data_IF_316862099621
#
_entry.id   IF_316862099621
#
_cell.length_a   1.000
_cell.length_b   1.000
_cell.length_c   1.000
_cell.angle_alpha   90.00
_cell.angle_beta   90.00
_cell.angle_gamma   90.00
#
_symmetry.space_group_name_H-M   'P 1'
#
loop_
_entity.id
_entity.type
_entity.pdbx_description
1 polymer ?
#
# COMPACT_ATOMS: atom_id res chain seq x y z
N UNK A 1 16.63 6.56 40.37
CA UNK A 1 16.95 6.62 39.20
C UNK A 1 16.03 6.82 38.70
N UNK A 2 15.94 8.06 37.36
CA UNK A 2 14.93 8.77 37.05
C UNK A 2 14.10 7.80 36.22
N UNK A 3 12.78 7.60 36.48
CA UNK A 3 12.27 6.61 35.26
C UNK A 3 12.45 7.76 33.93
N UNK A 4 12.35 6.97 32.80
CA UNK A 4 12.29 7.68 31.57
C UNK A 4 11.07 6.94 31.26
N UNK A 5 9.96 7.89 31.77
CA UNK A 5 9.12 7.77 31.16
C UNK A 5 9.06 8.04 29.38
N UNK A 6 8.48 6.95 28.85
CA UNK A 6 8.49 6.86 27.24
C UNK A 6 7.34 8.12 26.78
N UNK A 7 8.42 9.24 26.26
CA UNK A 7 7.24 9.74 25.33
C UNK A 7 6.41 9.14 24.57
N UNK A 8 5.00 9.75 25.17
CA UNK A 8 4.12 9.01 24.15
C UNK A 8 4.22 9.84 22.54
N UNK A 9 4.96 8.59 21.71
CA UNK A 9 4.95 9.33 19.95
C UNK A 9 4.04 9.28 19.22
N UNK A 10 2.41 8.93 19.97
CA UNK A 10 1.24 9.28 19.47
C UNK A 10 0.83 10.57 19.62
N UNK A 11 0.86 11.34 20.84
CA UNK A 11 0.77 12.76 20.62
C UNK A 11 1.37 13.92 19.78
N UNK A 12 2.88 13.40 19.10
CA UNK A 12 3.21 14.44 19.19
C UNK A 12 3.30 13.99 17.45
N UNK A 13 2.72 13.20 16.92
CA UNK A 13 2.41 13.03 15.28
C UNK A 13 1.44 13.62 14.63
N UNK A 14 0.65 14.13 15.67
CA UNK A 14 -0.89 14.61 15.50
C UNK A 14 -0.79 16.15 15.03
N UNK A 15 0.31 16.54 16.06
CA UNK A 15 0.42 17.91 15.73
C UNK A 15 1.59 18.45 14.60
N UNK A 16 0.89 18.91 13.45
CA UNK A 16 2.41 19.65 12.87
C UNK A 16 3.09 19.01 12.13
N UNK A 17 3.81 18.11 11.32
CA UNK A 17 5.02 17.75 10.52
C UNK A 17 4.86 18.95 9.51
N UNK A 18 5.64 20.17 9.39
CA UNK A 18 5.89 20.81 8.36
C UNK A 18 6.13 19.57 7.13
N UNK A 19 5.22 20.04 6.05
CA UNK A 19 5.68 19.76 4.22
C UNK A 19 7.16 20.10 4.32
N UNK A 20 8.02 19.29 4.57
CA UNK A 20 9.19 19.19 3.39
C UNK A 20 9.56 18.13 2.56
N UNK A 21 9.56 19.27 1.26
CA UNK A 21 10.32 18.52 0.26
C UNK A 21 11.30 17.72 0.30
N UNK A 22 11.47 16.74 0.08
CA UNK A 22 12.81 15.95 -0.62
C UNK A 22 13.97 16.31 0.25
N UNK A 23 14.60 15.20 0.52
CA UNK A 23 16.12 15.17 1.04
C UNK A 23 16.24 14.38 2.28
N UNK A 24 17.55 13.90 2.02
CA UNK A 24 17.93 12.22 3.56
C UNK A 24 18.88 13.82 4.36
N UNK A 25 17.46 14.30 4.92
CA UNK A 25 17.70 14.22 6.39
C UNK A 25 18.02 13.78 7.56
N UNK A 26 18.73 14.14 8.42
CA UNK A 26 18.86 13.30 9.95
C UNK A 26 17.69 13.15 10.71
N UNK A 27 18.04 11.97 11.23
CA UNK A 27 16.97 11.58 11.99
C UNK A 27 16.32 12.93 13.15
N UNK A 28 15.27 12.63 13.43
CA UNK A 28 14.28 13.66 13.92
C UNK A 28 15.31 14.41 15.59
N UNK A 29 15.27 15.26 16.17
CA UNK A 29 16.29 15.55 17.13
C UNK A 29 15.98 14.76 18.10
N UNK A 30 14.73 14.20 18.92
CA UNK A 30 14.12 13.28 19.70
C UNK A 30 15.08 11.51 19.73
N UNK A 31 15.04 11.49 17.94
CA UNK A 31 15.92 10.00 17.63
C UNK A 31 17.34 10.37 18.21
N UNK A 32 18.01 11.42 17.62
CA UNK A 32 19.33 11.62 18.36
C UNK A 32 19.62 11.73 19.34
N UNK A 33 19.23 12.24 20.43
CA UNK A 33 18.59 12.34 21.65
C UNK A 33 18.87 11.11 22.45
N UNK A 34 17.84 10.07 22.20
CA UNK A 34 17.36 8.48 22.83
C UNK A 34 18.30 8.13 22.51
N UNK A 35 19.02 7.79 21.34
CA UNK A 35 20.42 7.11 20.82
C UNK A 35 21.80 7.24 21.35
N UNK A 36 21.58 8.63 22.04
CA UNK A 36 23.04 8.92 22.71
C UNK A 36 23.01 8.53 23.67
N UNK A 37 21.84 9.26 24.55
CA UNK A 37 21.76 8.87 26.19
C UNK A 37 21.67 7.06 26.00
N UNK A 38 21.14 6.56 25.34
CA UNK A 38 20.85 5.26 25.89
C UNK A 38 22.14 4.28 25.14
N UNK A 39 23.38 4.98 24.60
CA UNK A 39 24.68 4.28 24.55
C UNK A 39 25.03 4.47 25.40
N UNK A 40 25.07 5.01 26.88
CA UNK A 40 25.59 4.49 28.16
C UNK A 40 25.53 3.72 29.28
N UNK A 41 24.37 2.70 28.86
CA UNK A 41 23.70 1.99 29.99
C UNK A 41 24.09 0.93 29.58
N UNK A 42 25.10 -0.19 30.21
CA UNK A 42 24.91 -1.37 30.15
C UNK A 42 23.64 -1.68 30.65
N UNK A 43 23.23 -2.93 30.22
CA UNK A 43 21.78 -4.06 30.99
C UNK A 43 20.77 -2.85 30.30
N UNK A 44 19.93 -2.79 29.83
CA UNK A 44 18.71 -2.69 29.64
C UNK A 44 17.37 -3.48 29.58
N UNK A 45 17.00 -3.71 30.39
CA UNK A 45 16.00 -4.60 30.14
C UNK A 45 14.15 -3.68 29.81
N UNK A 46 14.42 -4.85 28.46
CA UNK A 46 13.26 -4.38 28.06
C UNK A 46 11.67 -4.40 28.56
N UNK A 47 10.69 -3.70 28.77
CA UNK A 47 9.38 -4.38 29.24
C UNK A 47 8.06 -4.50 28.46
N UNK A 48 7.81 -5.35 28.68
CA UNK A 48 6.34 -5.84 27.82
C UNK A 48 5.55 -4.65 27.24
N UNK A 49 5.57 -3.48 27.92
CA UNK A 49 4.60 -2.50 27.55
C UNK A 49 5.16 -1.49 26.91
N UNK A 50 6.73 -1.03 26.64
CA UNK A 50 7.41 -1.28 25.48
C UNK A 50 7.27 -1.51 24.49
N UNK A 51 6.88 -2.79 24.24
CA UNK A 51 6.39 -3.77 23.34
C UNK A 51 5.34 -3.90 22.66
N UNK A 52 4.35 -3.61 23.71
CA UNK A 52 2.79 -3.40 23.06
C UNK A 52 2.64 -1.85 22.63
N UNK A 53 3.33 -0.89 23.50
CA UNK A 53 2.99 0.76 22.56
C UNK A 53 3.68 0.48 21.27
N UNK A 54 4.53 -0.21 20.81
CA UNK A 54 4.89 -0.67 19.51
C UNK A 54 3.90 -1.20 18.59
N UNK A 55 3.98 -2.24 18.91
CA UNK A 55 2.13 -3.15 18.44
C UNK A 55 1.25 -2.07 17.87
N UNK A 56 1.11 -1.33 18.83
CA UNK A 56 -0.44 -0.11 18.83
C UNK A 56 0.19 0.69 17.27
N UNK A 57 1.15 1.23 18.13
CA UNK A 57 1.74 2.09 16.60
C UNK A 57 2.30 1.21 15.41
N UNK A 58 2.76 0.14 15.27
CA UNK A 58 2.30 -0.66 13.74
C UNK A 58 0.86 -0.93 13.69
N UNK A 59 -0.20 -1.13 14.06
CA UNK A 59 -1.53 -1.37 13.63
C UNK A 59 -2.29 -0.23 13.40
N UNK A 60 -1.57 1.38 13.94
CA UNK A 60 -2.41 2.30 13.76
C UNK A 60 -1.98 2.67 12.33
N UNK A 61 -0.37 3.00 12.07
CA UNK A 61 0.44 2.99 10.98
C UNK A 61 -0.38 2.26 9.78
N UNK A 62 -1.25 1.42 9.53
CA UNK A 62 -1.97 0.83 8.50
C UNK A 62 -3.25 1.47 8.79
N UNK A 63 -3.61 2.05 9.37
CA UNK A 63 -5.16 2.92 9.55
C UNK A 63 -4.98 4.50 8.81
N UNK A 64 -3.87 4.60 9.04
CA UNK A 64 -3.26 5.90 9.05
C UNK A 64 -2.78 6.27 7.22
N UNK A 65 -2.00 5.22 7.12
CA UNK A 65 -2.05 4.76 5.72
C UNK A 65 -3.47 5.06 4.60
N UNK A 66 -4.16 4.31 4.88
CA UNK A 66 -5.58 4.44 4.40
C UNK A 66 -6.00 6.16 4.01
N UNK A 67 -5.87 6.73 5.39
CA UNK A 67 -6.35 8.13 5.49
C UNK A 67 -5.43 9.36 4.70
N UNK A 68 -3.78 9.09 5.01
CA UNK A 68 -3.16 10.23 4.51
C UNK A 68 -2.03 9.68 3.75
N UNK A 69 -1.84 8.41 3.10
CA UNK A 69 -1.11 7.90 2.40
C UNK A 69 0.64 7.67 3.28
N UNK A 70 1.44 6.68 2.44
CA UNK A 70 2.73 6.67 3.28
C UNK A 70 3.12 7.82 3.13
N UNK A 71 3.69 8.57 2.51
CA UNK A 71 4.40 9.95 2.42
C UNK A 71 4.93 10.55 3.77
N UNK A 72 3.64 10.78 4.44
CA UNK A 72 3.61 11.68 5.69
C UNK A 72 4.24 10.26 6.89
N UNK A 73 4.16 9.06 6.94
CA UNK A 73 4.53 8.14 8.04
C UNK A 73 6.02 7.60 7.37
N UNK A 74 6.32 7.61 6.08
CA UNK A 74 7.85 7.05 6.24
C UNK A 74 8.79 7.21 7.40
N UNK A 75 8.70 8.60 7.86
CA UNK A 75 9.91 8.92 8.92
C UNK A 75 9.76 8.22 9.96
N UNK A 76 7.88 8.39 10.54
CA UNK A 76 7.99 7.64 11.81
C UNK A 76 8.35 6.47 11.95
N UNK A 77 7.27 5.68 10.91
CA UNK A 77 7.80 4.05 10.84
C UNK A 77 8.93 3.37 10.74
N UNK A 78 10.24 4.66 10.23
CA UNK A 78 11.48 4.25 9.72
C UNK A 78 12.13 4.48 11.73
N UNK A 79 11.63 5.38 12.27
CA UNK A 79 12.26 5.39 13.67
C UNK A 79 11.74 4.69 14.30
N UNK A 80 10.18 4.39 14.36
CA UNK A 80 9.86 2.74 15.23
C UNK A 80 10.85 1.40 14.50
N UNK A 81 11.43 1.28 13.35
CA UNK A 81 12.09 0.23 13.21
C UNK A 81 13.71 0.38 13.62
N UNK A 82 13.64 1.81 13.82
CA UNK A 82 15.02 1.45 14.56
C UNK A 82 15.24 1.34 15.63
N UNK A 83 14.20 1.75 17.02
CA UNK A 83 13.80 1.38 18.09
C UNK A 83 14.24 -0.11 17.97
N UNK A 84 13.36 -0.60 17.28
CA UNK A 84 13.16 -2.01 17.34
C UNK A 84 14.47 -2.99 16.88
N UNK A 85 15.14 -2.63 16.22
CA UNK A 85 16.54 -3.08 15.89
C UNK A 85 17.26 -2.69 17.16
N UNK A 86 17.53 -1.13 17.85
CA UNK A 86 17.76 -1.34 18.93
C UNK A 86 17.91 -2.07 20.16
N UNK A 87 16.35 -2.10 20.30
CA UNK A 87 16.25 -3.13 21.28
C UNK A 87 16.91 -4.87 21.05
N UNK A 88 16.63 -5.21 20.21
CA UNK A 88 17.11 -6.35 19.50
C UNK A 88 18.51 -6.74 19.74
N UNK A 89 19.01 -5.31 19.87
CA UNK A 89 20.58 -5.33 19.54
C UNK A 89 21.03 -5.26 20.82
N UNK A 90 20.82 -4.48 21.82
CA UNK A 90 21.23 -3.62 22.87
C UNK A 90 20.14 -4.58 24.14
N UNK A 91 19.44 -4.59 23.99
CA UNK A 91 17.95 -4.91 25.20
C UNK A 91 18.20 -6.76 25.59
N UNK A 92 17.79 -6.23 26.63
CA UNK A 92 18.10 -7.37 27.85
C UNK A 92 16.38 -8.34 27.64
N UNK A 93 16.19 -9.33 26.96
CA UNK A 93 14.94 -9.56 26.88
C UNK A 93 14.85 -11.28 26.87
N UNK A 94 13.65 -12.30 26.83
CA UNK A 94 13.54 -13.74 26.69
C UNK A 94 13.30 -13.70 25.35
N UNK A 95 12.94 -15.09 25.19
CA UNK A 95 12.90 -15.91 23.54
C UNK A 95 11.12 -15.48 23.47
N UNK A 96 9.93 -15.36 24.06
CA UNK A 96 9.22 -14.93 23.66
C UNK A 96 9.38 -13.29 23.04
N UNK A 97 9.72 -12.35 24.31
CA UNK A 97 9.85 -11.30 23.89
C UNK A 97 10.68 -10.91 22.61
N UNK A 98 12.09 -11.70 21.99
CA UNK A 98 12.82 -11.36 21.12
C UNK A 98 11.42 -11.65 19.84
N UNK A 99 10.90 -12.91 20.08
CA UNK A 99 9.91 -13.31 18.57
C UNK A 99 8.89 -12.22 18.07
N UNK A 100 8.77 -11.71 19.65
CA UNK A 100 7.90 -10.37 18.96
C UNK A 100 8.55 -9.20 18.72
N UNK A 101 9.53 -8.83 19.08
CA UNK A 101 10.26 -7.39 18.64
C UNK A 101 10.86 -7.90 16.95
N UNK A 102 11.21 -9.21 16.67
CA UNK A 102 11.39 -9.70 15.33
C UNK A 102 10.05 -9.49 14.09
N UNK A 103 9.17 -9.85 14.97
CA UNK A 103 7.40 -9.47 14.20
C UNK A 103 7.51 -8.46 13.99
N UNK A 104 7.37 -6.94 15.26
CA UNK A 104 7.31 -5.91 14.78
C UNK A 104 8.38 -5.29 13.78
N UNK A 105 9.62 -5.75 13.80
CA UNK A 105 9.91 -5.05 12.81
C UNK A 105 10.05 -5.55 11.69
N UNK A 106 9.48 -6.95 11.42
CA UNK A 106 8.95 -7.56 9.80
C UNK A 106 7.46 -6.61 9.66
N UNK A 107 6.72 -5.90 10.49
CA UNK A 107 5.67 -5.56 10.42
C UNK A 107 6.03 -3.82 10.14
N UNK A 108 6.61 -3.06 10.70
CA UNK A 108 7.33 -1.92 10.10
C UNK A 108 8.13 -2.05 9.13
N UNK A 109 9.21 -2.83 8.71
CA UNK A 109 9.25 -2.61 7.61
C UNK A 109 8.78 -3.03 6.28
N UNK A 110 7.15 -4.06 6.54
CA UNK A 110 6.45 -4.07 4.81
C UNK A 110 5.76 -2.81 4.76
N UNK A 111 5.79 -2.40 5.89
CA UNK A 111 4.68 -0.84 5.88
C UNK A 111 6.17 -0.04 5.76
N UNK A 112 7.05 0.31 5.66
CA UNK A 112 7.71 0.96 4.60
C UNK A 112 8.70 0.45 3.47
N UNK A 113 8.14 -0.83 3.29
CA UNK A 113 8.29 -1.41 1.55
C UNK A 113 7.15 -0.71 1.02
N UNK A 114 6.11 -0.94 1.17
CA UNK A 114 4.41 -0.06 0.71
C UNK A 114 4.38 1.28 0.52
N UNK A 115 5.46 2.11 1.72
CA UNK A 115 5.25 3.48 1.42
C UNK A 115 6.50 3.59 0.23
N UNK A 116 7.54 2.82 0.41
CA UNK A 116 8.46 2.87 -0.69
C UNK A 116 7.62 2.65 -2.01
N UNK A 117 6.76 2.08 -1.89
CA UNK A 117 5.66 1.32 -3.45
C UNK A 117 5.36 2.57 -3.56
N UNK A 118 4.38 3.10 -2.85
CA UNK A 118 3.30 4.45 -3.33
C UNK A 118 3.80 5.63 -3.77
N UNK A 119 5.27 6.10 -3.75
CA UNK A 119 6.52 6.70 -3.70
C UNK A 119 7.17 6.42 -4.81
N UNK A 120 6.88 5.46 -6.00
CA UNK A 120 7.53 5.20 -6.96
C UNK A 120 9.01 4.41 -6.98
N UNK A 121 9.51 4.01 -5.71
CA UNK A 121 10.96 3.75 -5.23
C UNK A 121 10.89 2.40 -4.93
N UNK A 122 10.76 1.67 -6.44
CA UNK A 122 10.61 0.29 -6.46
C UNK A 122 11.81 -0.57 -6.07
N UNK A 123 12.85 -0.15 -6.18
CA UNK A 123 14.09 -0.77 -5.56
C UNK A 123 13.86 -0.84 -4.45
N UNK A 124 13.81 -0.08 -3.60
CA UNK A 124 13.62 0.04 -1.88
C UNK A 124 12.79 -0.45 -1.55
N UNK A 125 11.82 -0.49 -2.04
CA UNK A 125 10.31 -1.18 -1.58
C UNK A 125 10.71 -2.68 -1.91
N UNK A 126 11.44 -3.30 -2.83
CA UNK A 126 11.64 -5.03 -2.76
C UNK A 126 12.52 -5.00 -1.81
N UNK A 127 13.63 -3.97 -1.65
CA UNK A 127 14.52 -4.20 -0.30
C UNK A 127 13.77 -4.91 1.10
N UNK A 128 13.02 -3.30 1.12
CA UNK A 128 12.38 -3.42 2.87
C UNK A 128 11.11 -4.96 2.78
N UNK A 129 10.40 -5.51 1.80
CA UNK A 129 9.43 -6.46 1.31
C UNK A 129 10.63 -7.86 1.69
N UNK A 130 12.01 -8.13 1.18
CA UNK A 130 12.94 -9.07 1.43
C UNK A 130 13.28 -9.14 2.58
N UNK A 131 13.95 -7.77 3.20
CA UNK A 131 13.95 -7.78 5.04
C UNK A 131 12.57 -7.96 5.68
N UNK A 132 11.47 -7.93 5.25
CA UNK A 132 10.49 -8.33 5.93
C UNK A 132 9.96 -10.01 5.91
N UNK A 133 10.08 -10.17 4.75
CA UNK A 133 10.14 -11.75 4.42
C UNK A 133 11.01 -12.67 5.29
N UNK A 134 12.30 -12.28 5.28
CA UNK A 134 13.47 -12.83 6.16
C UNK A 134 12.85 -12.88 7.85
N UNK A 135 12.34 -11.45 8.32
CA UNK A 135 11.71 -11.09 9.91
C UNK A 135 10.38 -12.61 9.91
N UNK A 136 9.68 -12.40 9.06
CA UNK A 136 8.84 -13.79 9.01
C UNK A 136 9.18 -15.26 8.72
N UNK A 137 10.34 -15.08 8.30
CA UNK A 137 10.67 -16.39 8.13
C UNK A 137 11.70 -17.50 9.64
N UNK A 138 12.39 -15.65 9.96
CA UNK A 138 12.75 -15.88 11.63
C UNK A 138 11.98 -16.25 12.61
N UNK A 139 10.36 -15.90 12.47
CA UNK A 139 9.55 -15.84 13.62
C UNK A 139 8.37 -17.06 13.30
N UNK A 140 8.42 -17.73 11.89
CA UNK A 140 7.47 -18.75 11.67
C UNK A 140 5.98 -17.99 11.19
N UNK A 141 5.83 -16.63 11.23
CA UNK A 141 5.22 -15.42 10.69
C UNK A 141 4.55 -15.95 9.55
N UNK A 142 3.26 -16.54 9.24
CA UNK A 142 3.04 -16.48 7.88
C UNK A 142 1.69 -15.68 7.55
N UNK A 143 1.17 -14.96 8.74
CA UNK A 143 -0.03 -13.59 8.54
C UNK A 143 1.47 -12.08 7.88
N UNK A 144 2.06 -12.30 9.06
CA UNK A 144 3.63 -11.40 7.64
C UNK A 144 3.83 -11.53 6.52
N UNK A 145 4.20 -13.58 6.23
CA UNK A 145 4.23 -13.70 5.00
C UNK A 145 3.34 -13.18 3.64
N UNK A 146 2.27 -14.18 4.53
CA UNK A 146 1.05 -13.22 3.32
C UNK A 146 0.59 -12.20 2.93
N UNK A 147 0.97 -10.99 3.85
CA UNK A 147 0.65 -10.12 3.52
C UNK A 147 2.30 -9.26 2.84
N UNK A 148 2.74 -10.07 3.33
CA UNK A 148 4.32 -8.94 2.32
C UNK A 148 4.43 -9.24 0.80
N UNK A 149 4.10 -11.08 0.76
CA UNK A 149 3.96 -11.06 -0.70
C UNK A 149 2.89 -10.97 -1.50
N UNK A 150 1.69 -10.44 -0.83
CA UNK A 150 0.49 -10.11 -1.45
C UNK A 150 1.15 -8.47 -2.20
N UNK A 151 1.66 -7.25 -1.10
CA UNK A 151 2.30 -6.64 -1.61
C UNK A 151 3.40 -6.52 -2.53
N UNK A 152 4.34 -7.36 -3.01
CA UNK A 152 5.32 -7.96 -3.80
C UNK A 152 4.85 -8.17 -5.04
N UNK A 153 3.45 -9.06 -5.15
CA UNK A 153 2.79 -9.19 -6.31
C UNK A 153 2.18 -7.89 -6.56
N UNK A 154 1.71 -6.60 -6.09
CA UNK A 154 0.84 -6.08 -6.33
C UNK A 154 2.06 -4.92 -7.36
N UNK A 155 3.34 -5.16 -6.72
CA UNK A 155 4.54 -4.19 -6.64
C UNK A 155 4.89 -5.22 -7.90
N UNK A 156 4.70 -6.23 -8.54
CA UNK A 156 5.21 -7.09 -9.69
C UNK A 156 4.19 -6.76 -10.96
N UNK A 157 3.11 -6.65 -10.59
CA UNK A 157 1.58 -5.90 -11.87
C UNK A 157 2.34 -4.47 -11.87
N UNK A 158 2.88 -3.65 -11.64
CA UNK A 158 2.69 -2.10 -11.75
C UNK A 158 4.20 -2.35 -12.69
N UNK A 159 5.16 -3.49 -12.36
CA UNK A 159 6.18 -3.28 -13.01
C UNK A 159 6.37 -4.18 -14.56
N UNK A 160 5.27 -4.54 -14.22
CA UNK A 160 4.92 -4.90 -15.98
C UNK A 160 5.34 -6.73 -15.90
N UNK A 161 5.97 -7.16 -14.47
CA UNK A 161 6.12 -8.48 -14.03
C UNK A 161 5.60 -9.53 -14.06
N UNK A 162 4.01 -9.67 -14.87
CA UNK A 162 2.95 -10.66 -14.65
C UNK A 162 3.11 -12.32 -14.38
N UNK A 163 4.40 -13.03 -14.68
CA UNK A 163 4.44 -14.23 -13.90
C UNK A 163 5.45 -14.16 -12.64
N UNK A 164 5.98 -12.97 -12.24
CA UNK A 164 6.50 -12.54 -10.83
C UNK A 164 4.79 -12.03 -9.54
N UNK A 165 4.22 -11.67 -10.27
CA UNK A 165 2.99 -11.73 -9.42
C UNK A 165 2.72 -12.78 -9.46
N UNK A 166 1.99 -13.77 -10.50
CA UNK A 166 1.48 -14.95 -10.08
C UNK A 166 1.79 -15.82 -9.20
N UNK A 167 3.30 -15.89 -8.87
CA UNK A 167 4.43 -16.70 -8.52
C UNK A 167 4.34 -16.10 -6.92
N UNK A 168 4.11 -14.69 -6.69
CA UNK A 168 4.26 -13.92 -5.53
C UNK A 168 2.62 -14.35 -4.75
N UNK A 169 1.44 -14.48 -5.27
CA UNK A 169 -0.02 -14.30 -4.70
C UNK A 169 -0.10 -15.83 -4.47
N UNK A 170 0.41 -16.63 -5.23
CA UNK A 170 0.08 -18.49 -5.10
C UNK A 170 1.11 -18.24 -3.77
N UNK A 171 2.53 -17.89 -3.79
CA UNK A 171 3.26 -18.50 -2.08
C UNK A 171 2.51 -17.70 -1.55
N UNK A 172 1.95 -16.13 -1.52
CA UNK A 172 1.35 -15.98 -0.20
C UNK A 172 -0.19 -16.47 -0.38
N UNK A 173 -0.79 -17.30 -1.00
CA UNK A 173 -1.88 -18.10 -0.72
C UNK A 173 -1.75 -19.52 -0.33
N UNK A 174 -0.71 -20.04 -0.34
CA UNK A 174 0.34 -20.78 0.31
C UNK A 174 0.44 -20.32 2.30
N UNK A 175 1.12 -19.79 2.43
CA UNK A 175 1.48 -18.97 3.81
C UNK A 175 -0.14 -18.44 3.94
N UNK A 176 -1.43 -18.05 3.58
CA UNK A 176 -2.70 -18.02 3.81
C UNK A 176 -2.68 -19.30 4.62
N UNK A 177 -3.12 -20.01 4.07
CA UNK A 177 -3.86 -21.59 4.48
C UNK A 177 -2.99 -22.67 5.71
N UNK A 178 -1.61 -21.90 5.99
CA UNK A 178 -1.08 -22.59 7.16
C UNK A 178 -1.62 -21.88 8.46
N UNK A 179 -2.14 -20.33 8.34
CA UNK A 179 -3.32 -19.86 9.49
C UNK A 179 -4.30 -19.83 9.11
N UNK A 180 -4.64 -20.49 8.09
CA UNK A 180 -6.55 -20.73 8.20
C UNK A 180 -6.60 -19.25 7.58
N UNK A 181 -6.06 -18.79 6.81
CA UNK A 181 -6.69 -16.77 6.68
C UNK A 181 -8.23 -16.67 6.15
N UNK A 182 -8.50 -15.91 6.75
CA UNK A 182 -10.03 -15.75 7.06
C UNK A 182 -10.36 -14.82 5.30
N UNK A 183 -11.67 -14.39 5.06
CA UNK A 183 -12.41 -14.72 3.53
C UNK A 183 -11.71 -13.62 3.36
N UNK A 184 -11.58 -12.51 3.47
CA UNK A 184 -10.72 -10.96 3.01
C UNK A 184 -8.99 -11.06 2.72
N UNK A 185 -8.63 -11.84 3.23
CA UNK A 185 -7.32 -12.08 3.07
C UNK A 185 -7.42 -12.86 1.85
N UNK A 186 -8.34 -14.28 1.83
CA UNK A 186 -8.24 -15.23 0.34
C UNK A 186 -9.00 -14.33 -0.69
N UNK A 187 -9.69 -13.27 -0.75
CA UNK A 187 -10.54 -12.59 -1.68
C UNK A 187 -9.35 -11.88 -2.52
N UNK A 188 -8.31 -11.14 -1.30
CA UNK A 188 -7.30 -10.39 -1.66
C UNK A 188 -6.13 -11.34 -2.57
N UNK A 189 -5.58 -12.05 -1.83
CA UNK A 189 -4.96 -12.91 -2.56
C UNK A 189 -5.25 -13.58 -3.90
N UNK A 190 -6.64 -13.70 -4.19
CA UNK A 190 -7.17 -14.47 -5.39
C UNK A 190 -7.62 -13.26 -6.48
N UNK A 191 -7.47 -11.94 -6.33
CA UNK A 191 -7.63 -10.92 -7.28
C UNK A 191 -6.10 -10.39 -7.17
N UNK A 192 -5.41 -10.73 -6.42
CA UNK A 192 -3.87 -10.32 -6.81
C UNK A 192 -2.98 -11.48 -8.00
N UNK A 193 -3.64 -12.80 -8.11
CA UNK A 193 -3.14 -13.66 -8.79
C UNK A 193 -4.18 -13.48 -10.22
N UNK A 194 -5.33 -12.93 -9.98
CA UNK A 194 -5.82 -12.59 -11.26
C UNK A 194 -4.75 -11.60 -12.36
N UNK A 195 -4.60 -10.45 -11.47
CA UNK A 195 -3.95 -9.45 -11.97
C UNK A 195 -2.56 -9.80 -12.61
N UNK A 196 -1.85 -10.42 -11.75
CA UNK A 196 -0.75 -11.12 -12.55
C UNK A 196 -0.86 -12.06 -13.98
N UNK A 197 -2.05 -12.87 -14.17
CA UNK A 197 -2.90 -13.57 -15.29
C UNK A 197 -3.20 -12.72 -16.23
N UNK A 198 -3.98 -11.80 -15.82
CA UNK A 198 -4.55 -10.19 -16.75
C UNK A 198 -2.84 -9.36 -17.54
N UNK A 199 -2.29 -9.40 -16.85
CA UNK A 199 -0.69 -9.09 -17.13
C UNK A 199 0.11 -9.54 -18.34
N UNK A 200 0.00 -10.95 -18.15
CA UNK A 200 0.27 -11.72 -19.48
C UNK A 200 -0.88 -12.43 -20.00
N UNK A 201 -1.72 -11.66 -20.52
CA UNK A 201 -2.67 -12.01 -21.24
C UNK A 201 -3.65 -13.35 -20.66
N UNK A 202 -3.14 -13.95 -20.02
CA UNK A 202 -3.56 -15.36 -19.68
C UNK A 202 -5.55 -15.26 -19.12
N UNK A 203 -6.31 -14.83 -20.19
CA UNK A 203 -7.45 -14.47 -20.01
C UNK A 203 -8.40 -15.32 -19.10
N UNK A 204 -7.96 -16.73 -19.65
CA UNK A 204 -8.55 -18.15 -18.68
C UNK A 204 -8.13 -17.99 -17.13
N UNK A 205 -7.23 -17.95 -16.81
CA UNK A 205 -6.72 -17.91 -15.33
C UNK A 205 -6.94 -16.73 -14.17
N UNK A 206 -6.93 -15.90 -15.08
CA UNK A 206 -7.53 -14.42 -14.61
C UNK A 206 -8.91 -14.31 -14.10
N UNK A 207 -9.57 -15.32 -15.24
CA UNK A 207 -11.44 -15.01 -14.99
C UNK A 207 -11.62 -16.02 -13.88
N UNK A 208 -10.66 -17.15 -13.43
CA UNK A 208 -11.05 -18.38 -12.38
C UNK A 208 -10.50 -17.67 -11.34
N UNK A 209 -9.46 -16.86 -11.37
CA UNK A 209 -8.78 -15.80 -10.17
C UNK A 209 -10.21 -14.76 -9.59
N UNK A 210 -10.43 -14.19 -10.31
CA UNK A 210 -11.62 -12.92 -10.32
C UNK A 210 -12.38 -14.04 -9.67
N UNK A 211 -13.11 -14.83 -9.96
CA UNK A 211 -14.22 -15.45 -9.64
C UNK A 211 -14.32 -16.50 -8.22
N UNK A 212 -12.61 -16.80 -7.69
CA UNK A 212 -12.57 -17.24 -6.40
C UNK A 212 -12.62 -15.85 -5.49
N UNK A 213 -12.29 -14.84 -5.98
CA UNK A 213 -11.99 -13.70 -5.04
C UNK A 213 -13.08 -13.10 -5.16
N UNK A 214 -14.82 -13.06 -6.01
CA UNK A 214 -15.58 -12.78 -5.51
C UNK A 214 -16.73 -13.89 -4.73
N UNK A 215 -16.43 -14.76 -4.99
CA UNK A 215 -16.71 -16.33 -4.14
C UNK A 215 -16.28 -16.01 -2.47
N UNK A 216 -15.23 -15.68 -2.42
CA UNK A 216 -14.66 -15.56 -1.35
C UNK A 216 -15.21 -14.22 -0.20
N UNK A 217 -15.20 -13.41 -0.95
CA UNK A 217 -16.06 -12.02 -0.67
C UNK A 217 -17.49 -11.96 -0.35
N UNK A 218 -18.03 -12.56 -1.18
CA UNK A 218 -19.34 -12.78 -0.92
C UNK A 218 -19.54 -13.56 0.75
N UNK A 219 -19.05 -14.50 1.33
CA UNK A 219 -19.00 -15.33 2.54
C UNK A 219 -19.14 -14.57 3.76
N UNK A 220 -18.21 -13.15 3.11
CA UNK A 220 -18.96 -11.86 4.58
C UNK A 220 -17.34 -11.18 4.87
N UNK A 221 -17.37 -10.31 6.13
CA UNK A 221 -16.57 -10.28 7.07
C UNK A 221 -16.50 -11.45 8.15
N UNK A 222 -15.18 -11.03 8.79
CA UNK A 222 -14.64 -12.54 9.44
C UNK A 222 -14.41 -11.54 10.44
N UNK A 223 -14.23 -11.46 11.76
CA UNK A 223 -14.11 -10.87 13.06
C UNK A 223 -12.09 -11.20 13.13
N UNK A 224 -11.94 -12.41 12.45
CA UNK A 224 -10.55 -12.44 12.34
C UNK A 224 -9.37 -11.83 10.92
N UNK A 225 -10.81 -10.49 10.39
CA UNK A 225 -10.38 -9.64 8.96
C UNK A 225 -8.79 -8.86 9.65
N UNK A 226 -7.62 -9.25 9.12
CA UNK A 226 -6.82 -8.31 9.61
C UNK A 226 -7.23 -6.75 9.32
N UNK A 227 -6.68 -5.85 10.02
CA UNK A 227 -6.23 -4.31 9.52
C UNK A 227 -5.92 -4.09 8.51
N UNK A 228 -4.65 -4.32 7.84
CA UNK A 228 -4.07 -4.25 6.58
C UNK A 228 -5.06 -4.50 5.46
N UNK A 229 -6.28 -5.23 5.81
CA UNK A 229 -7.11 -5.84 4.39
C UNK A 229 -8.03 -4.80 4.46
N UNK A 230 -8.38 -4.14 5.24
CA UNK A 230 -9.77 -2.98 5.30
C UNK A 230 -10.03 -2.49 4.35
N UNK A 231 -9.06 -1.84 3.59
CA UNK A 231 -8.92 -1.01 2.34
C UNK A 231 -9.58 -2.12 1.27
N UNK A 232 -9.69 -3.47 1.18
CA UNK A 232 -10.45 -4.34 0.59
C UNK A 232 -12.08 -4.18 1.14
N UNK A 233 -12.73 -2.74 -0.16
CA UNK A 233 -14.23 -3.21 0.32
C UNK A 233 -15.06 -3.87 -1.42
N UNK A 234 -16.24 -3.74 -1.36
CA UNK A 234 -16.53 -3.65 -3.07
C UNK A 234 -16.18 -2.86 -3.66
N UNK A 235 -15.92 -1.52 -3.54
CA UNK A 235 -15.66 -0.81 -4.69
C UNK A 235 -14.14 -1.13 -4.99
N UNK A 236 -13.38 -1.37 -4.42
CA UNK A 236 -11.98 -1.63 -4.82
C UNK A 236 -11.62 -3.02 -5.35
N UNK A 237 -12.82 -4.23 -4.88
CA UNK A 237 -12.61 -5.16 -5.69
C UNK A 237 -13.44 -5.22 -6.95
N UNK A 238 -14.18 -4.42 -6.68
CA UNK A 238 -14.83 -3.74 -8.39
C UNK A 238 -13.68 -2.95 -9.42
N UNK A 239 -13.10 -2.46 -8.59
CA UNK A 239 -11.88 -1.56 -9.15
C UNK A 239 -10.80 -2.57 -9.69
N UNK A 240 -10.32 -3.37 -9.07
CA UNK A 240 -8.96 -4.28 -9.10
C UNK A 240 -9.73 -5.15 -10.62
N UNK A 241 -10.78 -5.48 -10.37
CA UNK A 241 -11.73 -6.76 -11.16
C UNK A 241 -11.09 -5.19 -13.19
N UNK A 242 -11.92 -4.46 -12.61
CA UNK A 242 -11.92 -3.28 -14.22
C UNK A 242 -10.30 -3.33 -14.19
N UNK A 243 -9.42 -3.18 -13.37
CA UNK A 243 -7.92 -3.21 -13.78
C UNK A 243 -7.52 -4.65 -14.76
N UNK A 244 -8.18 -5.64 -14.18
CA UNK A 244 -7.65 -6.69 -15.16
C UNK A 244 -8.25 -6.76 -16.20
N UNK A 245 -9.58 -6.60 -16.47
CA UNK A 245 -10.26 -6.16 -17.50
C UNK A 245 -9.57 -5.40 -18.76
N UNK A 246 -8.76 -4.14 -17.85
CA UNK A 246 -7.93 -3.06 -18.58
C UNK A 246 -6.65 -4.20 -19.30
N UNK A 247 -6.11 -4.66 -18.33
CA UNK A 247 -4.93 -5.51 -18.87
C UNK A 247 -5.23 -6.24 -19.72
N UNK A 248 -6.43 -6.77 -19.98
CA UNK A 248 -7.07 -8.31 -21.38
C UNK A 248 -7.12 -7.12 -22.18
N UNK A 249 -7.24 -6.31 -22.45
CA UNK A 249 -7.42 -5.21 -23.51
C UNK A 249 -9.39 -5.25 -23.84
N UNK A 250 -10.23 -5.34 -23.05
CA UNK A 250 -11.62 -5.44 -22.31
C UNK A 250 -11.71 -4.76 -22.04
N UNK A 251 -11.73 -2.96 -23.24
CA UNK A 251 -11.70 -1.81 -22.42
C UNK A 251 -13.32 -1.03 -22.39
N UNK A 252 -14.17 -1.37 -22.64
CA UNK A 252 -15.43 -1.30 -22.52
C UNK A 252 -15.92 -1.68 -21.54
N UNK A 253 -15.43 -3.08 -20.99
CA UNK A 253 -15.92 -3.66 -19.81
C UNK A 253 -15.03 -3.06 -18.64
N UNK A 254 -13.95 -2.94 -18.57
CA UNK A 254 -13.46 -2.48 -17.61
C UNK A 254 -13.96 -0.61 -17.30
N UNK A 255 -14.08 -0.01 -18.88
CA UNK A 255 -14.67 0.96 -17.93
C UNK A 255 -15.98 1.20 -17.59
N UNK A 256 -16.72 0.06 -17.79
CA UNK A 256 -18.20 -0.42 -16.83
C UNK A 256 -17.81 -0.50 -15.67
N UNK A 257 -16.89 -1.11 -15.51
CA UNK A 257 -16.54 -1.44 -13.72
C UNK A 257 -16.05 -0.22 -12.97
N UNK A 258 -14.95 0.64 -13.98
CA UNK A 258 -14.31 1.68 -12.75
C UNK A 258 -15.04 2.57 -13.02
N UNK A 259 -16.12 2.58 -13.34
CA UNK A 259 -17.11 3.87 -13.01
C UNK A 259 -18.75 2.83 -12.20
N UNK A 260 -18.78 2.06 -11.77
CA UNK A 260 -19.13 1.29 -10.71
C UNK A 260 -18.64 1.10 -9.63
N UNK A 261 -17.62 1.14 -9.66
CA UNK A 261 -16.50 1.54 -8.68
C UNK A 261 -16.46 2.91 -8.16
N UNK A 262 -16.42 3.85 -9.05
CA UNK A 262 -16.09 5.14 -8.21
C UNK A 262 -17.50 5.51 -7.81
N UNK A 263 -18.56 4.80 -8.17
CA UNK A 263 -19.99 5.33 -7.99
C UNK A 263 -20.23 4.50 -6.09
N UNK A 264 -19.32 3.17 -6.01
CA UNK A 264 -19.73 2.77 -5.02
C UNK A 264 -18.41 3.37 -3.90
N UNK A 265 -17.37 4.45 -4.01
CA UNK A 265 -16.45 4.62 -3.71
C UNK A 265 -16.95 5.26 -2.35
N UNK A 266 -16.11 5.20 -1.05
CA UNK A 266 -16.77 6.56 -0.04
C UNK A 266 -15.95 7.80 -0.36
N UNK A 267 -16.27 8.69 -0.04
CA UNK A 267 -15.96 10.13 -0.03
C UNK A 267 -14.32 10.13 1.03
N UNK A 268 -14.31 9.46 2.02
CA UNK A 268 -13.55 9.45 2.67
C UNK A 268 -12.20 8.34 2.67
N UNK A 269 -12.30 7.80 1.26
CA UNK A 269 -10.85 6.90 0.54
C UNK A 269 -10.61 7.55 -0.73
N UNK A 270 -10.61 8.86 -0.27
CA UNK A 270 -10.09 9.86 -1.66
C UNK A 270 -8.86 9.16 -2.44
N UNK A 271 -7.91 8.69 -1.44
CA UNK A 271 -6.69 8.05 -2.79
C UNK A 271 -7.09 7.46 -3.60
N UNK A 272 -8.07 6.19 -2.75
CA UNK A 272 -8.38 4.95 -3.87
C UNK A 272 -9.52 5.46 -4.91
N UNK A 273 -10.05 6.53 -4.45
CA UNK A 273 -11.17 6.82 -5.64
C UNK A 273 -10.48 7.97 -6.81
N UNK A 274 -9.32 8.34 -6.47
CA UNK A 274 -8.45 9.07 -7.28
C UNK A 274 -7.92 8.48 -8.35
N UNK A 275 -7.05 6.93 -7.83
CA UNK A 275 -6.34 5.80 -8.60
C UNK A 275 -7.78 5.22 -9.69
N UNK A 276 -8.88 5.19 -9.04
CA UNK A 276 -9.99 4.52 -9.73
C UNK A 276 -10.60 5.25 -10.94
N UNK A 277 -10.28 7.19 -10.84
CA UNK A 277 -10.71 7.76 -11.62
C UNK A 277 -9.23 7.86 -12.88
N UNK A 278 -8.56 8.00 -12.08
CA UNK A 278 -7.13 7.92 -13.13
C UNK A 278 -7.29 6.58 -14.25
N UNK A 279 -7.68 5.29 -13.58
CA UNK A 279 -7.92 3.86 -14.59
C UNK A 279 -8.89 4.09 -15.21
N UNK A 280 -10.19 4.60 -14.77
CA UNK A 280 -11.89 5.10 -15.44
C UNK A 280 -11.31 5.92 -16.99
N UNK A 281 -10.19 7.30 -16.62
CA UNK A 281 -9.86 7.87 -17.91
C UNK A 281 -9.00 7.02 -18.89
N UNK A 282 -8.23 6.21 -18.13
CA UNK A 282 -7.45 5.09 -19.02
C UNK A 282 -8.46 4.34 -19.98
N UNK A 283 -9.31 3.77 -19.22
CA UNK A 283 -10.37 2.12 -20.01
C UNK A 283 -11.29 3.21 -21.11
N UNK A 284 -11.51 4.27 -20.78
CA UNK A 284 -12.42 5.19 -21.67
C UNK A 284 -11.67 5.59 -22.73
N UNK A 285 -10.73 5.84 -22.76
CA UNK A 285 -9.61 6.66 -23.77
C UNK A 285 -9.45 5.25 -24.85
N UNK A 286 -8.97 3.88 -24.08
CA UNK A 286 -9.27 2.57 -24.92
C UNK A 286 -10.83 1.83 -25.21
N UNK A 287 -11.52 2.66 -24.94
CA UNK A 287 -13.07 2.49 -25.81
C UNK A 287 -13.75 3.63 -26.47
N UNK A 288 -12.82 4.48 -26.29
CA UNK A 288 -12.80 5.61 -27.85
C UNK A 288 -14.17 6.77 -27.12
N UNK A 289 -14.54 6.58 -26.02
CA UNK A 289 -15.12 7.48 -25.20
C UNK A 289 -14.38 8.37 -24.28
N UNK A 290 -13.98 9.99 -25.27
CA UNK A 290 -13.17 10.55 -25.11
C UNK A 290 -13.89 11.56 -23.86
N UNK A 291 -14.95 12.06 -23.95
CA UNK A 291 -15.48 12.66 -23.53
C UNK A 291 -15.71 11.94 -21.83
N UNK A 292 -15.89 10.94 -21.87
CA UNK A 292 -16.04 10.31 -20.53
C UNK A 292 -14.50 10.39 -20.06
N UNK A 293 -13.45 10.58 -20.66
CA UNK A 293 -11.96 10.64 -20.27
C UNK A 293 -11.76 11.36 -19.55
N UNK A 294 -12.42 12.60 -20.33
CA UNK A 294 -11.61 14.23 -19.56
C UNK A 294 -12.20 14.49 -18.76
N UNK A 295 -13.81 13.57 -18.07
CA UNK A 295 -14.54 14.48 -17.13
C UNK A 295 -13.81 13.27 -15.93
N UNK A 296 -13.31 11.72 -15.70
CA UNK A 296 -12.92 11.52 -14.97
C UNK A 296 -11.63 11.68 -14.50
N UNK A 297 -10.73 12.30 -15.36
CA UNK A 297 -9.53 12.99 -15.43
C UNK A 297 -9.26 14.16 -14.40
N UNK A 298 -10.55 14.89 -15.22
CA UNK A 298 -10.40 16.38 -13.93
C UNK A 298 -11.13 15.75 -12.78
N UNK A 299 -11.57 14.84 -12.37
CA UNK A 299 -12.08 14.88 -10.92
C UNK A 299 -11.40 14.02 -10.54
N UNK A 300 -10.07 13.14 -10.98
CA UNK A 300 -8.91 12.63 -10.51
C UNK A 300 -7.98 14.04 -10.04
N UNK A 301 -7.69 14.90 -10.87
CA UNK A 301 -6.97 16.09 -10.63
C UNK A 301 -7.47 16.73 -9.57
N UNK A 302 -8.84 16.88 -9.65
CA UNK A 302 -9.50 17.55 -8.70
C UNK A 302 -9.36 17.09 -6.94
N UNK A 303 -9.05 15.81 -7.02
CA UNK A 303 -8.89 14.89 -5.68
C UNK A 303 -7.46 15.30 -5.22
N UNK A 304 -6.40 15.20 -6.37
CA UNK A 304 -5.09 15.41 -5.98
C UNK A 304 -4.62 16.64 -5.82
N UNK A 305 -5.27 17.41 -5.67
CA UNK A 305 -5.28 19.17 -5.20
C UNK A 305 -5.75 19.35 -4.01
N UNK A 306 -7.05 18.86 -3.68
CA UNK A 306 -7.82 19.42 -2.57
C UNK A 306 -7.82 18.12 -1.17
N UNK A 307 -6.93 16.78 -1.69
CA UNK A 307 -6.66 15.98 -0.44
C UNK A 307 -5.22 16.19 0.04
N UNK A 308 -4.49 16.67 -1.09
CA UNK A 308 -2.64 17.04 -1.06
C UNK A 308 -2.12 15.41 -0.99
N UNK A 309 -3.18 14.77 -2.02
CA UNK A 309 -2.61 13.29 -2.22
C UNK A 309 -1.28 13.39 -2.97
N UNK A 310 -0.33 12.96 -2.89
CA UNK A 310 1.00 13.55 -3.06
C UNK A 310 1.90 11.64 -3.54
N UNK A 311 0.65 10.96 -3.90
CA UNK A 311 1.16 9.28 -4.53
C UNK A 311 1.67 9.65 -5.80
N UNK A 312 3.02 8.93 -5.78
CA UNK A 312 3.50 8.70 -7.11
C UNK A 312 2.66 7.89 -8.34
N UNK A 313 1.98 6.98 -7.72
CA UNK A 313 1.04 6.24 -8.27
C UNK A 313 -0.28 6.90 -9.29
N UNK A 314 -0.82 7.95 -8.08
CA UNK A 314 -1.71 8.87 -9.20
C UNK A 314 -1.17 9.68 -9.86
N UNK A 315 -0.10 10.40 -9.80
CA UNK A 315 0.52 11.07 -10.91
C UNK A 315 0.98 10.39 -11.75
N UNK A 316 1.63 9.06 -11.86
CA UNK A 316 1.92 8.13 -13.07
C UNK A 316 0.53 7.56 -13.88
N UNK A 317 -0.44 7.63 -13.21
CA UNK A 317 -1.77 7.12 -13.74
C UNK A 317 -2.43 8.80 -14.95
N UNK A 318 -1.97 9.80 -14.05
CA UNK A 318 -2.43 11.03 -15.06
C UNK A 318 -1.55 11.09 -16.10
N UNK A 319 -0.36 10.43 -15.73
CA UNK A 319 0.98 10.43 -17.24
C UNK A 319 0.46 9.31 -18.41
N UNK A 320 -0.02 8.48 -18.01
CA UNK A 320 -1.07 7.44 -18.58
C UNK A 320 -1.85 8.09 -19.50
N UNK A 321 -2.56 8.80 -19.16
CA UNK A 321 -4.06 9.82 -19.65
C UNK A 321 -3.89 10.55 -20.49
N UNK A 322 -2.47 11.26 -19.72
CA UNK A 322 -2.27 12.26 -20.92
C UNK A 322 -1.53 11.60 -22.40
N UNK A 323 -0.82 10.81 -21.83
CA UNK A 323 0.37 10.03 -23.27
C UNK A 323 -0.89 9.59 -24.08
N UNK A 324 -1.98 9.16 -23.73
CA UNK A 324 -2.98 8.02 -24.21
C UNK A 324 -4.28 9.05 -24.82
N UNK A 325 -3.89 10.70 -24.54
CA UNK A 325 -5.30 11.53 -24.92
C UNK A 325 -3.93 12.36 -25.45
N UNK A 326 -2.84 12.45 -25.66
CA UNK A 326 -2.12 13.49 -26.67
C UNK A 326 -2.45 13.22 -28.16
N UNK A 327 -2.26 12.16 -28.53
CA UNK A 327 -2.88 12.05 -29.97
C UNK A 327 -4.14 12.78 -30.58
N UNK A 328 -5.08 12.87 -29.55
CA UNK A 328 -6.31 13.54 -29.82
C UNK A 328 -6.36 14.87 -29.50
N UNK A 329 -5.46 15.73 -29.17
CA UNK A 329 -5.14 17.05 -28.23
C UNK A 329 -6.20 17.85 -29.00
N UNK A 330 -6.73 17.91 -30.28
CA UNK A 330 -7.75 18.79 -30.70
C UNK A 330 -9.33 18.23 -30.55
N UNK A 331 -9.72 16.60 -30.01
CA UNK A 331 -11.29 16.94 -29.28
C UNK A 331 -11.32 17.65 -28.13
N UNK A 332 -12.44 18.51 -27.95
CA UNK A 332 -13.10 19.18 -27.30
C UNK A 332 -12.73 18.88 -25.55
N UNK A 333 -11.82 20.01 -24.93
CA UNK A 333 -11.70 19.75 -23.89
C UNK A 333 -9.86 19.01 -23.21
N UNK A 334 -9.63 18.31 -24.32
CA UNK A 334 -8.35 17.85 -24.28
C UNK A 334 -7.08 18.32 -24.14
N UNK A 335 -7.26 19.44 -25.05
CA UNK A 335 -6.04 20.28 -25.23
C UNK A 335 -5.85 21.05 -23.67
N UNK A 336 -6.94 21.66 -22.68
CA UNK A 336 -6.68 22.00 -21.60
C UNK A 336 -6.67 21.13 -20.48
N UNK A 337 -7.22 20.22 -20.71
CA UNK A 337 -6.66 18.88 -19.65
C UNK A 337 -5.36 18.14 -19.73
N UNK A 338 -4.57 18.29 -21.22
CA UNK A 338 -3.04 17.91 -20.61
C UNK A 338 -2.26 18.72 -20.15
N UNK A 339 -3.16 20.58 -20.30
CA UNK A 339 -1.86 21.82 -19.68
C UNK A 339 -2.33 21.15 -18.11
N UNK A 340 -3.96 20.89 -17.77
CA UNK A 340 -4.24 20.35 -16.29
C UNK A 340 -3.20 19.43 -15.84
N UNK A 341 -3.04 18.02 -16.39
CA UNK A 341 -2.49 17.20 -15.86
C UNK A 341 -0.88 17.69 -15.88
N UNK A 342 -0.13 18.37 -17.11
CA UNK A 342 1.40 18.86 -16.98
C UNK A 342 1.78 19.68 -15.72
N UNK A 343 0.44 20.88 -15.27
CA UNK A 343 1.07 21.41 -13.97
C UNK A 343 0.66 20.39 -12.77
N UNK A 344 0.49 19.10 -12.92
CA UNK A 344 0.12 18.37 -11.22
C UNK A 344 1.37 17.45 -11.31
N UNK A 345 2.04 17.21 -12.66
CA UNK A 345 2.62 16.10 -12.96
C UNK A 345 4.37 16.69 -12.59
N UNK A 346 4.40 17.94 -12.97
CA UNK A 346 5.51 18.81 -12.74
C UNK A 346 6.17 18.58 -11.76
#
# INVERSE_FOLDING_TARGET
MPVVTPVPLIEQSAAAIPLLAGGDQDPPPWLAQTTTDVASSADWKIAEDEVELLRQAADDMDAQDQQFGGNRLWRPTRAHLLWVHHMIDRGIYDEPLGQQLHALAGKFTTSLGWFSYDAGHHTKARQYFSEALNAAMLTGDDVLSSRTLSNMARQAVDLNKGREAIRFARLAQTHAGMWSAPTRVTALLSIREAQGHARVGDAFNCESAIKRAWKEWELGTDDRDPDWTTFLNQAELVCLEGMCRLDLGQTARAQRLLAQSEKLQDVAHSRNRGMCLGRLATAAIGAGDIDHSVDAARKAIGLIRTAGLSSARAVQQLKIVHDGLAPRYRARGVGDLLEEIRAVVA
#
